data_IF_403268259651
#
_entry.id   IF_403268259651
#
_cell.length_a   1.000
_cell.length_b   1.000
_cell.length_c   1.000
_cell.angle_alpha   90.00
_cell.angle_beta   90.00
_cell.angle_gamma   90.00
#
_symmetry.space_group_name_H-M   'P 1'
#
loop_
_entity.id
_entity.type
_entity.pdbx_description
1 polymer ?
#
# COMPACT_ATOMS: atom_id res chain seq x y z
N UNK A 1 -1.51 32.96 -4.42
CA UNK A 1 -1.68 32.59 -5.41
C UNK A 1 -3.12 31.18 -5.17
N UNK A 2 -4.00 30.89 -6.37
CA UNK A 2 -4.48 29.53 -5.83
C UNK A 2 -3.70 28.30 -7.03
N UNK A 3 -3.95 27.41 -6.13
CA UNK A 3 -3.04 26.02 -6.81
C UNK A 3 -3.95 24.96 -6.79
N UNK A 4 -4.66 24.83 -7.59
CA UNK A 4 -4.97 22.99 -8.35
C UNK A 4 -3.90 22.16 -7.80
N UNK A 5 -3.92 21.37 -6.59
CA UNK A 5 -3.30 20.39 -6.24
C UNK A 5 -4.50 19.15 -6.99
N UNK A 6 -3.44 18.07 -7.66
CA UNK A 6 -3.71 17.15 -8.58
C UNK A 6 -2.74 15.45 -8.03
N UNK A 7 -3.73 14.47 -7.18
CA UNK A 7 -2.70 13.48 -7.25
C UNK A 7 -3.56 12.03 -7.53
N UNK A 8 -2.76 11.83 -8.70
CA UNK A 8 -2.93 10.10 -8.96
C UNK A 8 -2.89 9.19 -8.08
N UNK A 9 -3.64 8.14 -7.60
CA UNK A 9 -4.10 7.27 -6.96
C UNK A 9 -3.88 5.91 -7.43
N UNK A 10 -3.52 5.76 -8.53
CA UNK A 10 -3.18 4.21 -9.52
C UNK A 10 -2.87 3.51 -8.82
N UNK A 11 -2.22 3.43 -7.77
CA UNK A 11 -0.89 2.77 -7.37
C UNK A 11 -1.34 2.59 -6.01
N UNK A 12 -2.58 3.67 -5.45
CA UNK A 12 -3.18 2.96 -4.09
C UNK A 12 -4.47 2.36 -3.92
N UNK A 13 -4.97 2.13 -2.88
CA UNK A 13 -6.45 1.79 -2.68
C UNK A 13 -6.81 3.11 -1.49
N UNK A 14 -7.33 4.12 -2.00
CA UNK A 14 -7.90 5.29 -1.32
C UNK A 14 -8.96 4.92 0.00
N UNK A 15 -8.43 5.35 0.99
CA UNK A 15 -9.04 4.73 2.28
C UNK A 15 -10.87 5.53 2.69
N UNK A 16 -11.40 5.42 3.50
CA UNK A 16 -13.04 5.24 3.50
C UNK A 16 -13.19 7.32 3.38
N UNK A 17 -12.18 7.87 4.34
CA UNK A 17 -12.68 9.52 4.75
C UNK A 17 -11.43 10.45 3.15
N UNK A 18 -10.88 9.87 1.98
CA UNK A 18 -10.88 10.02 0.71
C UNK A 18 -9.51 11.02 0.78
N UNK A 19 -8.98 11.62 -0.18
CA UNK A 19 -8.19 12.01 -0.20
C UNK A 19 -7.81 13.71 0.48
N UNK A 20 -6.32 14.09 0.85
CA UNK A 20 -5.85 15.64 1.76
C UNK A 20 -4.78 15.64 0.96
N UNK A 21 -4.53 17.29 1.31
CA UNK A 21 -3.41 17.62 1.13
C UNK A 21 -3.46 18.94 2.49
N UNK A 22 -1.81 18.38 2.89
CA UNK A 22 -1.74 19.18 4.45
C UNK A 22 -0.50 19.57 4.47
N UNK A 23 0.23 19.67 5.70
CA UNK A 23 1.72 20.07 6.01
C UNK A 23 2.43 21.64 5.55
N UNK A 24 3.13 21.97 6.14
CA UNK A 24 3.88 22.88 5.93
C UNK A 24 2.77 24.46 5.80
N UNK A 25 3.08 24.99 4.55
CA UNK A 25 2.24 26.27 4.24
C UNK A 25 0.43 25.79 4.84
N UNK A 26 0.35 24.73 4.14
CA UNK A 26 -1.44 24.58 4.00
C UNK A 26 -1.72 24.16 5.49
N UNK A 27 -1.04 23.82 6.41
CA UNK A 27 -1.60 22.98 8.13
C UNK A 27 -1.93 22.32 8.74
N UNK A 28 -3.03 21.81 8.77
CA UNK A 28 -2.69 19.76 9.37
C UNK A 28 -3.23 19.02 8.85
N UNK A 29 -2.87 17.77 8.96
CA UNK A 29 -2.97 16.27 7.82
C UNK A 29 -4.50 16.76 7.51
N UNK A 30 -5.80 17.26 7.60
CA UNK A 30 -6.86 17.45 6.87
C UNK A 30 -6.97 18.75 6.19
N UNK A 31 -6.19 19.71 6.19
CA UNK A 31 -5.96 20.83 5.88
C UNK A 31 -6.82 21.32 4.10
N UNK A 32 -6.54 20.59 3.37
CA UNK A 32 -6.97 20.50 1.97
C UNK A 32 -8.04 19.81 1.29
N UNK A 33 -9.47 19.04 1.81
CA UNK A 33 -9.91 18.04 1.38
C UNK A 33 -9.61 18.06 -0.63
N UNK A 34 -9.52 17.00 -0.76
CA UNK A 34 -9.68 16.80 -2.75
C UNK A 34 -10.46 15.56 -2.89
N UNK A 35 -11.01 15.82 -3.64
CA UNK A 35 -12.38 15.16 -5.10
C UNK A 35 -11.90 14.37 -5.88
N UNK A 36 -12.46 13.21 -6.15
CA UNK A 36 -12.39 12.63 -7.25
C UNK A 36 -14.01 12.17 -7.80
N UNK A 37 -14.75 13.80 -8.52
CA UNK A 37 -15.84 13.37 -8.85
C UNK A 37 -16.51 13.11 -9.65
N UNK A 38 -15.24 13.28 -10.97
CA UNK A 38 -15.58 11.96 -12.34
C UNK A 38 -15.00 10.59 -12.33
N UNK A 39 -14.52 10.18 -11.02
CA UNK A 39 -14.10 8.24 -10.82
C UNK A 39 -13.23 8.39 -11.13
N UNK A 40 -12.02 9.18 -12.40
CA UNK A 40 -11.06 8.72 -12.78
C UNK A 40 -9.60 8.34 -12.03
N UNK A 41 -9.77 8.42 -10.64
CA UNK A 41 -8.57 7.94 -9.88
C UNK A 41 -7.81 9.54 -9.66
N UNK A 42 -7.67 10.18 -9.95
CA UNK A 42 -7.09 11.79 -9.64
C UNK A 42 -7.96 12.32 -8.95
N UNK A 43 -7.27 13.24 -7.66
CA UNK A 43 -8.13 13.14 -6.78
C UNK A 43 -7.48 14.72 -6.86
N UNK A 44 -8.43 16.17 -6.53
CA UNK A 44 -8.11 17.41 -7.10
C UNK A 44 -9.02 18.43 -5.84
N UNK A 45 -8.30 19.39 -5.72
CA UNK A 45 -8.43 20.52 -4.62
C UNK A 45 -7.64 21.80 -4.50
N UNK A 46 -8.52 22.53 -4.53
CA UNK A 46 -7.20 24.40 -4.40
C UNK A 46 -6.79 24.98 -3.01
N UNK A 47 -5.80 25.28 -3.36
CA UNK A 47 -5.44 25.51 -1.71
C UNK A 47 -4.37 26.83 -2.43
N UNK A 48 -4.42 27.63 -0.81
CA UNK A 48 -3.75 29.31 -1.37
C UNK A 48 -2.15 28.88 -0.83
N UNK A 49 -1.46 28.88 -1.81
CA UNK A 49 0.10 29.49 -1.33
C UNK A 49 0.10 30.58 -2.11
N UNK A 50 1.57 31.27 -0.78
CA UNK A 50 2.16 32.46 -0.62
C UNK A 50 3.33 32.41 -2.13
N UNK A 51 2.99 33.50 -2.58
CA UNK A 51 4.39 33.49 -3.80
C UNK A 51 5.50 32.68 -3.92
N UNK A 52 6.40 32.76 -2.79
CA UNK A 52 7.36 32.05 -2.54
C UNK A 52 7.16 30.51 -2.19
N UNK A 53 6.14 30.43 -2.79
CA UNK A 53 5.90 28.52 -2.66
C UNK A 53 5.57 27.97 -1.05
N UNK A 54 5.87 26.62 -0.76
CA UNK A 54 6.38 26.27 0.44
C UNK A 54 6.15 24.54 0.43
N UNK A 55 6.14 24.13 1.85
CA UNK A 55 6.09 22.52 1.55
C UNK A 55 4.31 22.03 1.45
N UNK A 56 4.23 20.98 1.43
CA UNK A 56 3.23 20.41 1.34
C UNK A 56 3.34 18.95 0.79
N UNK A 57 2.18 18.23 1.41
CA UNK A 57 2.19 16.71 1.31
C UNK A 57 1.01 16.05 0.91
N UNK A 58 0.83 14.88 0.09
CA UNK A 58 -0.90 14.17 -0.16
C UNK A 58 -0.93 12.77 1.65
N UNK A 59 -2.32 12.59 1.92
CA UNK A 59 -2.50 12.31 2.80
C UNK A 59 -3.62 11.32 2.35
N UNK A 60 -3.65 9.82 2.50
CA UNK A 60 -4.77 8.99 1.90
C UNK A 60 -5.47 8.56 3.41
N UNK A 61 -6.47 9.14 3.55
CA UNK A 61 -7.18 8.85 4.44
C UNK A 61 -6.66 9.09 5.58
N UNK A 62 -6.66 10.43 6.31
CA UNK A 62 -6.39 10.42 7.62
C UNK A 62 -7.48 10.79 8.22
N UNK A 63 -7.26 10.35 9.70
CA UNK A 63 -8.91 9.92 10.29
C UNK A 63 -8.73 11.66 11.25
N UNK A 64 -8.09 12.47 11.18
CA UNK A 64 -8.11 13.67 12.01
C UNK A 64 -6.85 14.58 11.44
N UNK A 65 -6.90 15.75 11.46
CA UNK A 65 -5.50 16.75 11.63
C UNK A 65 -4.50 16.65 11.96
N UNK A 66 -4.32 15.57 13.09
CA UNK A 66 -2.98 15.25 13.47
C UNK A 66 -2.54 14.22 13.10
N UNK A 67 -3.30 13.22 11.71
CA UNK A 67 -3.16 11.90 11.60
C UNK A 67 -1.81 12.32 10.42
N UNK A 68 -0.75 12.47 10.86
CA UNK A 68 0.36 12.39 9.76
C UNK A 68 1.13 10.64 9.27
N UNK A 69 0.03 9.65 9.79
CA UNK A 69 0.52 7.94 9.68
C UNK A 69 0.88 7.59 8.12
N UNK A 70 -0.63 8.72 7.44
CA UNK A 70 -0.91 8.30 6.27
C UNK A 70 -0.98 8.96 5.08
N UNK A 71 0.45 10.06 5.86
CA UNK A 71 0.83 10.44 4.42
C UNK A 71 1.53 9.97 3.29
N UNK A 72 1.88 9.98 2.52
CA UNK A 72 3.10 9.78 1.30
C UNK A 72 3.99 9.81 1.94
N UNK A 73 5.20 8.25 1.70
CA UNK A 73 6.41 8.78 1.49
C UNK A 73 7.47 8.60 0.31
N UNK A 74 8.15 9.67 0.73
CA UNK A 74 9.05 10.54 -0.62
C UNK A 74 10.71 10.06 -0.14
N UNK A 75 10.55 9.70 0.93
CA UNK A 75 12.06 8.64 1.57
C UNK A 75 13.36 8.81 0.46
N UNK A 76 14.27 9.63 -0.08
CA UNK A 76 15.22 9.35 -1.03
C UNK A 76 15.09 9.72 -2.52
N UNK A 77 13.93 9.91 -2.65
CA UNK A 77 13.27 10.98 -3.65
C UNK A 77 13.34 12.18 -3.80
N UNK A 78 13.73 12.60 -5.59
CA UNK A 78 14.08 14.21 -5.84
C UNK A 78 13.44 15.30 -4.96
N UNK A 79 11.55 14.48 -5.34
CA UNK A 79 10.78 15.61 -4.87
C UNK A 79 10.84 15.99 -3.13
N UNK A 80 10.78 14.86 -2.49
CA UNK A 80 10.60 15.11 -0.84
C UNK A 80 11.97 15.66 -0.21
N UNK A 81 11.66 16.79 0.30
CA UNK A 81 12.71 17.52 1.19
C UNK A 81 13.22 16.65 2.38
N UNK A 82 14.12 16.60 2.64
CA UNK A 82 14.73 15.58 3.98
C UNK A 82 14.62 16.34 5.01
N UNK A 83 14.93 18.14 4.66
CA UNK A 83 15.11 19.02 5.82
C UNK A 83 13.63 19.30 6.44
N UNK A 84 12.29 18.73 5.58
CA UNK A 84 11.00 19.03 6.09
C UNK A 84 10.32 17.91 5.87
N UNK A 85 10.56 16.89 6.49
CA UNK A 85 9.92 15.62 6.90
C UNK A 85 9.15 14.68 5.55
N UNK A 86 10.33 15.26 4.08
CA UNK A 86 10.41 14.34 2.87
C UNK A 86 8.96 15.22 2.61
N UNK A 87 8.28 16.24 2.92
CA UNK A 87 7.01 16.43 2.27
C UNK A 87 7.68 17.18 0.69
N UNK A 88 6.69 17.46 -0.33
CA UNK A 88 7.07 18.07 -1.49
C UNK A 88 7.03 19.78 -1.07
N UNK A 89 8.11 20.02 -2.20
CA UNK A 89 8.49 21.79 -2.19
C UNK A 89 8.08 22.30 -3.45
N UNK A 90 7.01 22.93 -3.34
CA UNK A 90 6.17 23.92 -4.47
C UNK A 90 7.48 25.23 -4.37
N UNK A 91 7.81 25.62 -5.41
CA UNK A 91 9.06 26.78 -5.42
C UNK A 91 7.83 27.41 -5.57
N UNK A 92 8.65 28.75 -5.87
CA UNK A 92 7.79 30.26 -6.10
C UNK A 92 7.25 30.37 -7.41
N UNK A 93 6.15 30.77 -6.88
CA UNK A 93 5.31 30.89 -8.36
C UNK A 93 4.69 32.63 -8.27
N UNK A 94 4.37 32.84 -9.69
CA UNK A 94 4.14 34.19 -9.99
C UNK A 94 2.74 34.19 -10.37
N UNK A 95 1.60 33.32 -10.29
CA UNK A 95 0.29 33.27 -10.58
C UNK A 95 -0.01 31.70 -10.29
N UNK A 96 -1.62 31.67 -10.43
CA UNK A 96 -2.40 30.68 -10.73
C UNK A 96 -1.63 29.69 -11.19
N UNK A 97 -1.67 28.03 -10.44
CA UNK A 97 -0.45 27.31 -11.03
C UNK A 97 -1.71 25.68 -11.14
N UNK A 98 -1.31 24.81 -11.69
CA UNK A 98 -2.19 23.06 -11.45
C UNK A 98 -0.85 22.97 -11.30
N UNK A 99 -0.53 21.64 -10.36
CA UNK A 99 0.36 20.58 -9.91
C UNK A 99 -0.24 19.58 -9.84
N UNK A 100 0.47 18.36 -10.97
CA UNK A 100 0.00 17.40 -10.84
C UNK A 100 1.01 15.91 -10.58
N UNK A 101 0.65 15.34 -9.44
CA UNK A 101 1.32 14.04 -9.05
C UNK A 101 0.72 12.75 -8.84
N UNK A 102 1.92 11.65 -8.79
CA UNK A 102 1.43 10.51 -8.40
C UNK A 102 1.49 10.42 -6.96
N UNK A 103 0.49 9.67 -6.17
CA UNK A 103 0.41 9.47 -4.51
C UNK A 103 2.40 8.58 -4.30
N UNK A 104 2.81 9.28 -3.48
CA UNK A 104 4.30 8.31 -3.22
C UNK A 104 5.69 8.60 -4.11
N UNK A 105 5.61 8.98 -5.16
CA UNK A 105 5.89 9.43 -6.31
C UNK A 105 6.38 10.96 -6.80
N UNK A 106 7.38 11.25 -7.17
CA UNK A 106 7.88 12.68 -8.34
C UNK A 106 7.61 12.60 -9.38
N UNK A 107 6.39 11.77 -9.74
CA UNK A 107 6.07 11.79 -11.47
C UNK A 107 5.05 12.85 -11.16
N UNK A 108 5.62 13.60 -12.55
CA UNK A 108 4.28 15.06 -12.48
C UNK A 108 3.39 15.04 -13.70
N UNK A 109 3.99 13.98 -15.02
CA UNK A 109 3.37 13.58 -16.34
C UNK A 109 1.79 12.92 -16.15
N UNK A 110 1.12 12.48 -15.12
CA UNK A 110 0.42 11.37 -14.83
C UNK A 110 0.11 10.66 -14.94
N UNK A 111 1.26 10.17 -15.43
CA UNK A 111 1.46 8.67 -15.64
C UNK A 111 2.57 8.15 -14.08
N UNK A 112 1.35 7.37 -13.80
CA UNK A 112 2.03 6.54 -11.88
C UNK A 112 2.54 5.40 -12.60
N UNK A 113 3.66 5.45 -12.07
CA UNK A 113 4.86 3.98 -12.23
C UNK A 113 3.58 2.92 -11.29
N UNK A 114 3.70 1.57 -12.06
CA UNK A 114 3.13 0.17 -11.29
C UNK A 114 4.30 0.59 -10.14
N UNK A 115 3.07 0.04 -8.85
CA UNK A 115 3.94 -0.63 -7.47
C UNK A 115 4.68 -1.57 -7.67
N UNK A 116 6.09 -1.35 -6.81
CA UNK A 116 6.75 -1.92 -7.05
C UNK A 116 6.56 -3.76 -6.78
N UNK A 117 6.72 -4.51 -7.50
CA UNK A 117 6.22 -6.07 -7.09
C UNK A 117 6.65 -6.48 -5.82
N UNK A 118 5.67 -6.23 -5.29
CA UNK A 118 5.66 -6.88 -3.82
C UNK A 118 6.37 -8.28 -3.55
N UNK A 119 7.50 -8.38 -2.90
CA UNK A 119 8.18 -9.23 -2.35
C UNK A 119 7.40 -10.77 -2.35
N UNK A 120 7.42 -11.63 -3.04
CA UNK A 120 6.87 -13.12 -2.68
C UNK A 120 7.92 -13.99 -1.44
N UNK A 121 7.49 -14.33 -0.78
CA UNK A 121 7.76 -15.91 0.00
C UNK A 121 7.01 -16.53 -0.39
N UNK A 122 7.93 -17.73 -0.85
CA UNK A 122 7.23 -19.34 -1.00
C UNK A 122 7.75 -19.55 0.05
N UNK A 123 6.29 -20.54 0.97
CA UNK A 123 6.57 -21.30 1.81
C UNK A 123 6.14 -23.21 1.20
N UNK A 124 7.28 -23.91 1.44
CA UNK A 124 6.98 -25.44 0.70
C UNK A 124 6.87 -26.45 2.11
N UNK A 125 5.85 -27.30 2.26
CA UNK A 125 5.77 -28.57 2.99
C UNK A 125 6.25 -29.33 2.26
N UNK A 126 7.38 -30.14 3.12
CA UNK A 126 7.56 -31.54 2.36
C UNK A 126 6.54 -32.53 3.19
N UNK A 127 5.89 -33.77 2.42
CA UNK A 127 4.74 -34.53 3.62
C UNK A 127 5.68 -35.92 3.13
N UNK A 128 5.33 -36.73 4.05
CA UNK A 128 6.43 -38.18 4.34
C UNK A 128 5.63 -39.02 4.87
N UNK A 129 5.38 -40.30 4.65
CA UNK A 129 5.08 -41.31 4.73
C UNK A 129 5.50 -42.55 5.01
N UNK A 130 5.82 -43.45 6.04
CA UNK A 130 6.80 -44.65 6.18
C UNK A 130 5.72 -45.98 5.35
N UNK A 131 4.64 -46.16 5.16
CA UNK A 131 4.04 -47.24 4.79
C UNK A 131 4.27 -46.70 3.31
N UNK A 132 3.72 -46.01 2.92
CA UNK A 132 3.41 -45.48 1.35
C UNK A 132 2.35 -45.47 1.08
N UNK A 133 1.07 -45.76 1.68
CA UNK A 133 -0.38 -45.43 1.47
C UNK A 133 -1.03 -44.14 1.75
N UNK A 134 0.04 -43.10 2.07
CA UNK A 134 -0.23 -41.74 2.23
C UNK A 134 -0.63 -41.26 4.17
N UNK A 135 -1.77 -40.24 3.84
CA UNK A 135 -1.46 -39.96 5.45
C UNK A 135 -3.14 -40.34 5.86
N UNK A 136 -3.94 -40.88 5.24
CA UNK A 136 -5.11 -42.14 5.74
C UNK A 136 -6.31 -40.77 6.23
N UNK A 137 -5.82 -39.66 5.09
CA UNK A 137 -7.13 -38.85 5.55
C UNK A 137 -6.61 -37.47 6.26
N UNK A 138 -5.55 -37.53 7.05
CA UNK A 138 -4.95 -36.66 7.94
C UNK A 138 -4.59 -35.38 7.15
N UNK A 139 -4.50 -34.08 7.45
CA UNK A 139 -3.84 -32.97 6.25
C UNK A 139 -3.40 -31.85 7.59
N UNK A 140 -2.64 -30.57 6.83
CA UNK A 140 -2.31 -29.87 6.98
C UNK A 140 -3.28 -28.33 6.45
N UNK A 141 -4.07 -27.87 7.49
CA UNK A 141 -4.80 -26.07 7.08
C UNK A 141 -3.62 -25.09 6.78
N UNK A 142 -3.55 -24.18 5.61
CA UNK A 142 -2.48 -23.30 5.69
C UNK A 142 -3.69 -22.41 5.58
N UNK A 143 -3.01 -21.45 6.95
CA UNK A 143 -3.78 -20.19 7.00
C UNK A 143 -2.60 -19.55 6.65
N UNK A 144 -3.49 -17.60 5.90
CA UNK A 144 -2.90 -16.68 5.84
C UNK A 144 -3.21 -15.44 6.43
N UNK A 145 -2.59 -14.50 7.60
CA UNK A 145 -3.35 -13.33 8.40
C UNK A 145 -4.73 -14.18 8.73
N UNK A 146 -4.67 -15.76 9.54
CA UNK A 146 -6.29 -16.05 9.74
C UNK A 146 -7.08 -16.28 8.98
N UNK A 147 -6.90 -16.73 7.59
CA UNK A 147 -7.60 -16.82 6.52
C UNK A 147 -7.12 -17.89 6.21
N UNK A 148 -7.71 -19.53 6.15
CA UNK A 148 -7.63 -20.70 5.90
C UNK A 148 -7.37 -20.83 3.97
N UNK A 149 -6.44 -20.91 3.28
CA UNK A 149 -6.15 -20.85 2.26
C UNK A 149 -6.03 -22.05 1.23
N UNK A 150 -5.60 -22.88 2.44
CA UNK A 150 -4.82 -24.33 1.39
C UNK A 150 -5.14 -25.30 2.43
N UNK A 151 -4.94 -26.59 1.79
CA UNK A 151 -5.21 -27.85 3.10
C UNK A 151 -4.80 -29.26 2.10
N UNK A 152 -3.95 -29.34 2.93
CA UNK A 152 -2.64 -30.20 1.81
C UNK A 152 -2.58 -31.67 3.19
N UNK A 153 -2.22 -32.73 2.47
CA UNK A 153 -2.47 -33.92 2.66
C UNK A 153 -1.83 -34.81 1.57
N UNK A 154 -1.24 -36.18 1.93
CA UNK A 154 -0.68 -36.65 0.98
C UNK A 154 -1.71 -38.04 0.77
N UNK A 155 -2.38 -38.52 -0.59
CA UNK A 155 -3.58 -39.16 -0.67
C UNK A 155 -2.60 -40.26 -0.84
N UNK A 156 -1.37 -40.48 -0.97
CA UNK A 156 -0.92 -42.18 -1.28
C UNK A 156 1.04 -42.09 -1.65
N UNK A 157 1.23 -42.63 -1.02
CA UNK A 157 3.33 -42.96 -1.74
C UNK A 157 3.91 -42.13 -0.56
N UNK A 158 4.95 -42.32 -0.78
CA UNK A 158 5.91 -42.73 0.45
C UNK A 158 5.97 -40.49 0.61
N UNK A 159 5.68 -39.78 -0.24
CA UNK A 159 6.19 -38.37 0.09
C UNK A 159 5.45 -37.67 -1.16
N UNK A 160 5.51 -36.18 -0.81
CA UNK A 160 4.64 -35.24 -1.78
C UNK A 160 4.85 -34.09 -1.07
N UNK A 161 4.94 -32.82 -2.29
CA UNK A 161 5.39 -31.39 -1.13
C UNK A 161 4.11 -30.46 -2.17
N UNK A 162 3.54 -29.54 -1.17
CA UNK A 162 2.91 -28.79 -2.01
C UNK A 162 3.20 -27.11 -1.51
N UNK A 163 3.26 -26.37 -2.06
CA UNK A 163 3.43 -25.04 -1.66
C UNK A 163 2.79 -23.79 -2.20
N UNK A 164 2.92 -22.82 -1.19
CA UNK A 164 1.80 -21.56 -1.12
C UNK A 164 3.05 -20.13 -1.07
N UNK A 165 2.54 -19.65 -2.23
CA UNK A 165 3.20 -18.01 -2.18
C UNK A 165 2.57 -16.89 -1.48
N UNK A 166 3.32 -16.32 -0.58
CA UNK A 166 2.93 -15.24 0.07
C UNK A 166 3.43 -13.89 0.29
N UNK A 167 3.20 -13.04 0.62
CA UNK A 167 3.99 -11.66 0.51
C UNK A 167 4.35 -11.47 1.98
N UNK A 168 5.66 -10.44 1.65
CA UNK A 168 6.67 -10.07 3.05
C UNK A 168 6.00 -9.63 3.63
N UNK A 169 6.07 -10.08 5.14
CA UNK A 169 5.15 -9.32 6.43
C UNK A 169 3.40 -10.47 6.75
N UNK A 170 3.21 -11.47 5.48
CA UNK A 170 2.18 -12.70 6.05
C UNK A 170 2.54 -13.20 7.35
N UNK A 171 1.49 -13.18 7.89
CA UNK A 171 1.59 -14.33 9.19
C UNK A 171 1.11 -15.60 8.34
N UNK A 172 2.09 -16.62 8.20
CA UNK A 172 1.53 -17.93 7.94
C UNK A 172 1.09 -19.12 9.18
N UNK A 173 0.48 -19.77 9.40
CA UNK A 173 0.11 -20.67 10.26
C UNK A 173 -0.36 -21.94 9.60
N UNK A 174 0.39 -23.18 10.28
CA UNK A 174 -0.48 -24.45 10.21
C UNK A 174 -0.83 -25.14 11.40
N UNK A 175 -2.29 -25.37 10.70
CA UNK A 175 -2.95 -26.48 12.10
C UNK A 175 -3.12 -27.78 11.29
N UNK A 176 -2.22 -28.87 11.76
CA UNK A 176 -2.50 -30.36 11.97
C UNK A 176 -4.14 -30.59 12.08
N UNK A 177 -4.62 -31.70 11.00
CA UNK A 177 -6.23 -32.43 11.19
C UNK A 177 -5.18 -33.67 11.37
N UNK A 178 -6.04 -34.35 12.43
CA UNK A 178 -5.75 -35.89 12.34
C UNK A 178 -6.32 -36.81 11.11
N UNK A 179 -6.09 -37.76 10.76
CA UNK A 179 -6.65 -38.56 10.48
C UNK A 179 -7.32 -40.24 10.66
N UNK A 180 -7.25 -41.18 9.98
CA UNK A 180 -8.29 -42.56 10.25
C UNK A 180 -7.09 -43.17 11.19
N UNK A 181 -5.45 -43.01 11.51
CA UNK A 181 -4.82 -43.83 11.98
C UNK A 181 -3.61 -43.21 13.07
N UNK A 182 -4.26 -41.97 13.54
CA UNK A 182 -3.10 -40.88 14.31
C UNK A 182 -3.20 -41.56 16.00
#
# INVERSE_FOLDING_TARGET
YNVTLKVNTATITVGPNGMYAGGGVLGDAMAIPLSDADGDGTWEGVAQFPAAGGHYVFLNSPSNGGDWGTKEDLTGQPCGDPNSYNDRLLPAIASDTTMLHCFGSCETDGTCPAPPPVPTCNYTIDMQDSFGDGWNGASVDVAVNGTVVANWGLASGFSGSDSIATINGDLVDFTFNSGAWD
#
